data_IF_708267561057
#
_entry.id   IF_708267561057
#
_cell.length_a   1.000
_cell.length_b   1.000
_cell.length_c   1.000
_cell.angle_alpha   90.00
_cell.angle_beta   90.00
_cell.angle_gamma   90.00
#
_symmetry.space_group_name_H-M   'P 1'
#
loop_
_entity.id
_entity.type
_entity.pdbx_description
1 polymer ?
#
# COMPACT_ATOMS: atom_id res chain seq x y z
N UNK A 1 -0.35 20.30 26.45
CA UNK A 1 0.30 18.77 26.98
C UNK A 1 -0.26 17.92 26.46
N UNK A 2 0.62 17.44 25.55
CA UNK A 2 0.46 16.30 25.02
C UNK A 2 -0.55 14.86 25.78
N UNK A 3 -1.61 15.14 25.38
CA UNK A 3 -2.78 14.00 26.38
C UNK A 3 -2.23 12.38 25.64
N UNK A 4 -1.96 10.98 26.22
CA UNK A 4 -1.78 10.22 24.97
C UNK A 4 -3.20 9.26 24.44
N UNK A 5 -4.58 10.06 25.80
CA UNK A 5 -5.67 9.82 25.44
C UNK A 5 -6.28 10.38 23.79
N UNK A 6 -5.83 11.87 23.64
CA UNK A 6 -5.95 12.06 22.40
C UNK A 6 -5.33 11.49 21.17
N UNK A 7 -6.87 11.04 20.16
CA UNK A 7 -6.49 10.31 19.19
C UNK A 7 -5.27 11.16 18.31
N UNK A 8 -5.26 12.31 18.32
CA UNK A 8 -4.21 12.88 17.09
C UNK A 8 -2.40 12.25 18.10
N UNK A 9 -2.44 12.17 19.39
CA UNK A 9 -1.23 11.35 19.69
C UNK A 9 -1.30 9.59 19.26
N UNK A 10 -2.19 9.38 19.26
CA UNK A 10 -2.68 7.87 18.76
C UNK A 10 -2.23 7.83 17.60
N UNK A 11 -2.71 8.44 16.55
CA UNK A 11 -2.06 8.54 15.07
C UNK A 11 -0.72 8.41 14.32
N UNK A 12 -0.09 9.59 15.83
CA UNK A 12 1.21 9.78 15.47
C UNK A 12 1.88 8.64 15.74
N UNK A 13 1.81 7.61 17.07
CA UNK A 13 2.16 6.49 17.62
C UNK A 13 2.41 5.37 16.21
N UNK A 14 0.72 5.55 15.99
CA UNK A 14 0.75 4.33 14.77
C UNK A 14 1.53 4.27 13.32
N UNK A 15 1.71 5.70 13.09
CA UNK A 15 2.68 6.64 12.25
C UNK A 15 3.87 5.79 12.41
N UNK A 16 4.64 5.79 13.28
CA UNK A 16 6.32 5.41 14.07
C UNK A 16 6.28 3.95 14.14
N UNK A 17 5.22 3.21 14.74
CA UNK A 17 5.04 1.88 14.48
C UNK A 17 4.83 1.62 12.61
N UNK A 18 4.30 2.32 11.82
CA UNK A 18 4.29 1.59 10.66
C UNK A 18 5.92 2.48 9.76
N UNK A 19 6.09 3.22 10.13
CA UNK A 19 7.30 3.71 9.86
C UNK A 19 8.44 2.65 9.77
N UNK A 20 8.73 2.22 11.23
CA UNK A 20 9.30 1.38 11.61
C UNK A 20 9.30 -0.23 11.37
N UNK A 21 8.16 -0.90 11.20
CA UNK A 21 7.91 -1.67 10.57
C UNK A 21 7.74 -1.48 8.60
N UNK A 22 6.46 -1.92 8.45
CA UNK A 22 6.16 -1.64 7.13
C UNK A 22 7.06 -0.55 6.39
N UNK A 23 7.72 0.38 7.07
CA UNK A 23 8.46 1.34 6.31
C UNK A 23 10.23 0.79 6.11
N UNK A 24 10.58 -0.09 7.49
CA UNK A 24 11.73 -0.85 7.34
C UNK A 24 11.77 -1.82 5.89
N UNK A 25 10.38 -2.55 5.78
CA UNK A 25 10.13 -3.60 4.89
C UNK A 25 10.69 -2.42 3.38
N UNK A 26 9.93 -1.82 3.60
CA UNK A 26 10.57 -0.71 2.41
C UNK A 26 11.41 -0.34 2.09
N UNK A 27 12.29 -0.30 2.63
CA UNK A 27 13.76 0.08 3.23
C UNK A 27 14.78 -1.05 2.63
N UNK A 28 14.17 -2.67 3.33
CA UNK A 28 14.68 -3.49 2.73
C UNK A 28 14.60 -3.96 1.11
N UNK A 29 13.71 -3.75 0.61
CA UNK A 29 12.68 -3.88 -0.60
C UNK A 29 13.57 -2.79 -1.69
N UNK A 30 13.94 -1.72 -1.19
CA UNK A 30 14.84 -0.65 -1.98
C UNK A 30 16.20 -0.96 -2.34
N UNK A 31 16.82 -1.64 -1.35
CA UNK A 31 18.04 -2.23 -1.67
C UNK A 31 18.38 -2.98 -3.09
N UNK A 32 17.33 -3.79 -3.49
CA UNK A 32 17.57 -4.24 -4.40
C UNK A 32 17.43 -6.06 -4.34
N UNK A 33 16.51 -7.01 -4.67
CA UNK A 33 16.76 -8.69 -4.23
C UNK A 33 16.59 -8.31 -3.06
N UNK A 34 15.52 -7.68 -1.82
CA UNK A 34 15.52 -8.10 -0.33
C UNK A 34 17.36 -7.56 0.13
N UNK A 35 17.64 -7.13 -0.68
CA UNK A 35 19.12 -6.98 -0.23
C UNK A 35 20.39 -8.35 -0.43
N UNK A 36 19.48 -9.14 -1.08
CA UNK A 36 19.97 -10.39 -1.23
C UNK A 36 21.24 -9.90 -2.42
N UNK A 37 21.65 -11.36 -2.97
CA UNK A 37 22.58 -11.18 -4.57
C UNK A 37 21.62 -11.34 -5.62
N UNK A 38 21.74 -10.46 -6.93
CA UNK A 38 21.44 -10.38 -7.94
C UNK A 38 20.89 -11.71 -8.16
N UNK A 39 21.78 -12.65 -8.46
CA UNK A 39 21.51 -14.39 -8.49
C UNK A 39 19.93 -14.45 -8.17
N UNK A 40 19.98 -14.37 -6.55
CA UNK A 40 18.72 -14.98 -5.75
C UNK A 40 17.42 -14.31 -5.80
N UNK A 41 17.45 -13.58 -7.04
CA UNK A 41 16.02 -12.23 -7.21
C UNK A 41 14.86 -13.58 -7.21
N UNK A 42 14.66 -14.45 -7.74
CA UNK A 42 13.90 -15.91 -7.56
C UNK A 42 13.57 -16.26 -6.36
N UNK A 43 14.30 -16.07 -5.66
CA UNK A 43 13.67 -16.33 -3.87
C UNK A 43 12.80 -15.10 -3.35
N UNK A 44 13.56 -13.90 -3.89
CA UNK A 44 12.53 -12.24 -3.27
C UNK A 44 11.02 -12.75 -3.83
N UNK A 45 10.84 -13.02 -4.92
CA UNK A 45 9.60 -12.87 -6.39
C UNK A 45 9.08 -14.11 -5.81
N UNK A 46 9.34 -14.91 -5.01
CA UNK A 46 8.78 -15.71 -4.55
C UNK A 46 8.12 -15.69 -2.94
N UNK A 47 9.33 -14.89 -2.23
CA UNK A 47 8.76 -14.41 -1.00
C UNK A 47 7.72 -13.65 -1.25
N UNK A 48 7.68 -12.34 -1.90
CA UNK A 48 6.68 -11.40 -2.55
C UNK A 48 5.43 -11.97 -3.00
N UNK A 49 5.09 -12.90 -3.63
CA UNK A 49 4.33 -13.21 -3.80
C UNK A 49 3.64 -14.58 -2.67
N UNK A 50 4.09 -15.17 -2.13
CA UNK A 50 3.54 -16.03 -1.10
C UNK A 50 3.15 -15.09 0.31
N UNK A 51 3.89 -14.16 0.53
CA UNK A 51 3.38 -12.69 1.48
C UNK A 51 1.77 -12.29 0.69
N UNK A 52 1.59 -11.75 -0.55
CA UNK A 52 0.65 -11.20 -0.76
C UNK A 52 -0.33 -12.04 -1.06
N UNK A 53 -0.41 -13.33 -1.13
CA UNK A 53 -1.36 -14.28 -1.49
C UNK A 53 -2.10 -14.49 0.37
N UNK A 54 -1.36 -14.95 1.08
CA UNK A 54 -1.41 -14.62 2.39
C UNK A 54 -2.12 -13.26 3.18
N UNK A 55 -1.43 -12.00 2.58
CA UNK A 55 -1.82 -11.58 3.04
C UNK A 55 -3.57 -10.70 2.65
N UNK A 56 -3.89 -11.27 1.63
CA UNK A 56 -5.10 -11.00 0.84
C UNK A 56 -6.27 -11.57 1.69
N UNK A 57 -5.65 -13.37 1.70
CA UNK A 57 -6.25 -13.96 3.04
C UNK A 57 -6.64 -13.35 4.11
N UNK A 58 -5.48 -12.84 5.11
CA UNK A 58 -5.64 -12.63 6.52
C UNK A 58 -6.46 -11.50 6.64
N UNK A 59 -6.46 -10.11 5.51
CA UNK A 59 -6.97 -9.39 5.92
C UNK A 59 -8.44 -9.36 5.62
N UNK A 60 -9.25 -10.35 5.26
CA UNK A 60 -10.55 -10.11 5.13
C UNK A 60 -10.81 -10.55 6.26
N UNK A 61 -10.21 -11.40 7.58
CA UNK A 61 -10.70 -12.10 8.84
C UNK A 61 -10.26 -10.98 9.72
N UNK A 62 -9.14 -9.92 9.30
CA UNK A 62 -8.75 -9.02 10.12
C UNK A 62 -9.53 -8.04 10.86
N UNK A 63 -10.87 -7.51 10.43
CA UNK A 63 -11.38 -7.03 11.25
C UNK A 63 -12.16 -7.26 12.04
N UNK A 64 -13.50 -8.55 12.02
CA UNK A 64 -13.56 -9.57 12.78
C UNK A 64 -11.70 -9.47 14.31
N UNK A 65 -11.08 -10.14 13.43
CA UNK A 65 -9.86 -10.02 14.51
C UNK A 65 -9.62 -8.94 15.60
N UNK A 66 -9.67 -7.64 14.59
CA UNK A 66 -9.18 -6.43 15.19
C UNK A 66 -10.86 -6.43 16.15
N UNK A 67 -12.14 -6.61 16.40
CA UNK A 67 -12.82 -6.59 17.08
C UNK A 67 -13.22 -7.22 18.25
N UNK A 68 -12.12 -8.31 18.45
CA UNK A 68 -12.66 -9.59 19.63
C UNK A 68 -11.34 -8.94 20.04
N UNK A 69 -9.90 -8.78 19.43
CA UNK A 69 -8.84 -9.17 20.19
C UNK A 69 -8.16 -7.39 20.22
N UNK A 70 -8.78 -6.70 19.67
CA UNK A 70 -8.10 -5.24 19.57
C UNK A 70 -7.13 -5.25 18.69
N UNK A 71 -6.83 -3.80 18.29
CA UNK A 71 -5.66 -3.16 17.49
C UNK A 71 -4.37 -3.27 18.13
N UNK A 72 -3.96 -3.43 19.58
CA UNK A 72 -2.91 -3.85 20.44
C UNK A 72 -1.81 -4.86 20.40
N UNK A 73 -2.62 -5.74 20.38
CA UNK A 73 -2.19 -7.48 20.21
C UNK A 73 -2.42 -7.48 18.44
N UNK A 74 -3.02 -6.97 17.83
CA UNK A 74 -2.78 -7.21 16.31
C UNK A 74 -1.55 -6.52 15.82
N UNK A 75 -1.35 -5.05 16.58
CA UNK A 75 -0.18 -4.53 15.65
C UNK A 75 1.39 -5.01 16.50
N UNK A 76 1.32 -5.29 17.66
CA UNK A 76 2.48 -5.85 18.08
C UNK A 76 3.00 -7.26 17.63
N UNK A 77 1.88 -8.24 17.42
CA UNK A 77 2.08 -9.59 16.86
C UNK A 77 2.44 -9.45 15.85
N UNK A 78 1.54 -8.58 14.86
CA UNK A 78 1.88 -8.04 13.52
C UNK A 78 3.61 -6.95 12.73
N UNK A 79 3.90 -6.74 13.54
CA UNK A 79 5.42 -5.89 13.72
C UNK A 79 5.98 -7.08 13.87
N UNK A 80 5.97 -8.11 14.90
CA UNK A 80 6.96 -8.95 15.15
C UNK A 80 6.88 -10.50 14.04
N UNK A 81 6.15 -10.49 13.02
CA UNK A 81 6.26 -11.36 11.81
C UNK A 81 6.91 -10.43 10.94
N UNK A 82 7.10 -9.43 10.67
CA UNK A 82 8.25 -8.07 9.84
C UNK A 82 9.40 -8.37 10.23
N UNK A 83 10.09 -9.08 11.60
CA UNK A 83 11.00 -8.89 12.17
C UNK A 83 11.42 -10.43 11.82
N UNK A 84 10.71 -11.43 11.59
CA UNK A 84 11.34 -12.88 11.16
C UNK A 84 11.19 -12.82 10.04
N UNK A 85 10.64 -12.08 8.99
CA UNK A 85 10.71 -12.09 7.75
C UNK A 85 12.08 -11.63 7.04
N UNK A 86 12.60 -10.29 8.07
CA UNK A 86 13.96 -9.71 7.82
C UNK A 86 15.27 -10.29 8.09
N UNK A 87 14.74 -11.37 9.16
CA UNK A 87 15.70 -12.46 9.84
C UNK A 87 15.97 -13.58 8.73
N UNK A 88 14.68 -14.39 8.36
CA UNK A 88 15.04 -15.18 6.93
C UNK A 88 16.10 -14.92 5.68
N UNK A 89 15.63 -13.81 5.30
CA UNK A 89 16.99 -12.89 4.06
C UNK A 89 18.28 -13.24 4.91
N UNK A 90 18.75 -12.72 6.21
CA UNK A 90 19.66 -13.12 6.71
C UNK A 90 20.34 -14.73 7.03
N UNK A 91 19.49 -15.25 7.59
CA UNK A 91 19.26 -16.89 7.93
C UNK A 91 19.50 -17.10 6.05
N UNK A 92 19.22 -16.88 4.59
CA UNK A 92 18.90 -17.25 3.86
C UNK A 92 20.64 -17.14 3.13
N UNK A 93 21.31 -16.02 3.79
CA UNK A 93 22.93 -15.54 3.42
C UNK A 93 23.72 -16.95 3.70
N UNK A 94 23.29 -17.34 5.02
CA UNK A 94 24.22 -18.73 5.40
C UNK A 94 23.58 -20.00 5.03
N UNK A 95 22.40 -19.97 5.08
CA UNK A 95 21.88 -21.94 4.88
C UNK A 95 21.42 -21.67 3.77
N UNK A 96 21.12 -20.86 2.61
CA UNK A 96 20.23 -20.63 1.71
C UNK A 96 19.25 -21.66 1.13
N UNK A 97 18.59 -21.74 2.68
CA UNK A 97 16.95 -22.28 2.82
C UNK A 97 15.82 -21.52 2.18
N UNK A 98 15.59 -21.70 0.86
CA UNK A 98 14.02 -21.00 0.55
C UNK A 98 12.66 -20.87 1.12
N UNK A 99 12.71 -22.38 1.68
CA UNK A 99 11.68 -22.68 2.71
C UNK A 99 11.35 -21.95 3.88
N UNK A 100 12.53 -21.62 4.66
CA UNK A 100 12.21 -20.65 5.74
C UNK A 100 11.95 -19.13 5.38
N UNK A 101 12.64 -18.74 4.18
CA UNK A 101 11.81 -17.59 3.24
C UNK A 101 10.62 -17.17 3.19
N UNK A 102 10.20 -18.82 2.99
CA UNK A 102 8.60 -18.13 2.47
C UNK A 102 8.27 -18.48 3.21
N UNK A 103 7.97 -19.48 4.51
CA UNK A 103 7.52 -19.53 5.69
C UNK A 103 7.16 -18.32 5.73
N UNK A 104 8.17 -18.08 6.42
CA UNK A 104 8.21 -16.03 6.86
C UNK A 104 7.64 -15.31 6.32
N UNK A 105 7.56 -15.08 4.93
CA UNK A 105 6.62 -14.77 4.18
C UNK A 105 5.05 -14.40 4.24
N UNK A 106 4.58 -16.13 4.83
CA UNK A 106 3.63 -16.55 4.46
C UNK A 106 3.18 -15.74 6.04
N UNK A 107 3.69 -15.41 6.95
CA UNK A 107 3.50 -15.69 8.46
C UNK A 107 3.59 -13.98 8.45
N UNK A 108 4.16 -12.97 7.73
CA UNK A 108 4.00 -11.83 7.36
C UNK A 108 3.11 -11.19 6.66
N UNK A 109 2.21 -11.90 5.64
CA UNK A 109 1.00 -12.02 4.92
C UNK A 109 -0.04 -11.93 5.99
N UNK A 110 0.11 -13.16 7.12
CA UNK A 110 -0.95 -13.00 8.14
C UNK A 110 -0.70 -11.91 8.74
N UNK A 111 0.75 -11.72 9.54
CA UNK A 111 0.92 -10.17 10.21
C UNK A 111 0.75 -8.89 9.84
N UNK A 112 1.01 -8.69 8.25
CA UNK A 112 0.49 -7.28 7.49
C UNK A 112 -1.19 -7.43 7.62
N UNK A 113 -2.17 -8.32 7.35
CA UNK A 113 -3.32 -8.35 7.91
C UNK A 113 -3.92 -7.96 8.62
N UNK A 114 -3.44 -8.19 9.93
CA UNK A 114 -3.54 -7.67 10.89
C UNK A 114 -3.26 -6.10 11.37
N UNK A 115 -2.22 -5.78 10.87
CA UNK A 115 -1.46 -4.33 11.12
C UNK A 115 -2.24 -3.58 10.21
N UNK A 116 -2.16 -3.79 9.42
CA UNK A 116 -2.93 -2.85 8.22
C UNK A 116 -4.33 -2.35 8.43
N UNK A 117 -5.22 -3.85 8.60
CA UNK A 117 -6.19 -3.26 9.20
C UNK A 117 -6.30 -2.58 10.80
N UNK A 118 -5.45 -2.89 11.40
CA UNK A 118 -5.81 -2.22 12.77
C UNK A 118 -5.57 -0.03 12.55
N UNK A 119 -4.39 -0.38 11.87
CA UNK A 119 -3.85 0.96 10.69
C UNK A 119 -5.47 1.72 10.37
N UNK A 120 -5.81 0.63 9.44
CA UNK A 120 -6.96 1.36 8.86
C UNK A 120 -7.95 1.92 9.46
N UNK A 121 -8.57 1.04 10.74
CA UNK A 121 -9.70 1.16 11.68
C UNK A 121 -9.37 2.14 12.63
N UNK A 122 -7.96 2.44 12.88
CA UNK A 122 -7.80 3.85 14.16
C UNK A 122 -7.93 5.18 12.74
N UNK A 123 -6.79 4.73 11.86
CA UNK A 123 -7.11 6.19 10.66
C UNK A 123 -8.25 6.69 10.40
N UNK A 124 -9.30 6.24 10.37
CA UNK A 124 -10.70 6.30 9.54
C UNK A 124 -12.00 6.99 10.99
N UNK A 125 -11.69 5.66 12.41
CA UNK A 125 -12.62 6.26 13.19
C UNK A 125 -12.35 6.86 14.61
N UNK A 126 -10.78 7.28 14.22
CA UNK A 126 -10.66 8.07 15.28
C UNK A 126 -10.78 9.55 15.26
N UNK A 127 -10.29 10.38 13.69
CA UNK A 127 -10.44 11.17 13.49
C UNK A 127 -12.38 12.05 13.33
N UNK A 128 -12.35 12.47 14.09
CA UNK A 128 -13.88 13.70 13.59
C UNK A 128 -14.29 14.09 11.96
N UNK A 129 -15.16 14.59 12.14
CA UNK A 129 -15.56 14.28 10.09
C UNK A 129 -14.73 15.36 9.70
N UNK A 130 -14.48 16.51 10.13
CA UNK A 130 -13.17 17.32 9.60
C UNK A 130 -12.15 17.12 9.56
N UNK A 131 -11.56 16.19 10.20
CA UNK A 131 -10.04 15.66 10.38
C UNK A 131 -9.85 14.63 9.75
N UNK A 132 -10.04 14.01 8.70
CA UNK A 132 -10.41 12.84 8.48
C UNK A 132 -8.77 12.61 7.31
N UNK A 133 -8.92 13.95 6.44
CA UNK A 133 -7.88 14.26 5.47
C UNK A 133 -6.58 14.12 6.05
N UNK A 134 -6.48 15.15 7.60
CA UNK A 134 -5.84 15.64 8.21
C UNK A 134 -4.79 14.19 8.59
N UNK A 135 -5.54 13.69 8.75
CA UNK A 135 -5.06 12.13 10.03
C UNK A 135 -4.88 11.26 8.85
N UNK A 136 -4.91 11.02 8.09
CA UNK A 136 -4.34 10.19 6.64
C UNK A 136 -2.99 11.27 6.41
N UNK A 137 -2.87 12.13 6.33
CA UNK A 137 -1.80 13.10 5.69
C UNK A 137 -0.56 12.62 7.26
N UNK A 138 -1.19 13.29 8.29
CA UNK A 138 -0.19 12.61 9.19
C UNK A 138 1.07 11.26 9.42
N UNK A 139 -0.19 10.22 9.17
CA UNK A 139 0.14 9.16 8.89
C UNK A 139 0.62 8.26 7.99
N UNK A 140 0.71 9.09 6.70
CA UNK A 140 0.90 8.87 5.81
C UNK A 140 2.34 9.44 5.22
N UNK A 141 2.49 10.73 6.00
CA UNK A 141 4.23 11.45 6.16
C UNK A 141 4.78 10.65 7.39
N UNK A 142 4.34 10.30 8.39
CA UNK A 142 5.22 9.61 9.27
C UNK A 142 5.81 7.75 8.39
N UNK A 143 5.05 7.34 7.20
CA UNK A 143 4.89 6.15 7.23
C UNK A 143 6.50 6.19 5.94
N UNK A 144 6.07 7.22 5.11
CA UNK A 144 6.80 7.14 3.99
C UNK A 144 7.98 7.72 3.89
N UNK A 145 8.20 7.90 5.50
CA UNK A 145 9.24 8.49 5.79
C UNK A 145 10.19 7.62 5.34
N UNK A 146 9.76 6.57 5.92
CA UNK A 146 10.29 5.20 5.94
C UNK A 146 10.53 4.11 4.54
N UNK A 147 10.35 4.99 3.52
CA UNK A 147 10.08 4.63 1.65
C UNK A 147 11.23 5.82 1.39
N UNK A 148 11.21 6.36 1.88
CA UNK A 148 12.37 7.83 1.99
C UNK A 148 13.75 6.75 2.49
N UNK A 149 14.03 6.74 3.26
CA UNK A 149 15.35 6.47 3.91
C UNK A 149 15.79 5.37 3.39
N UNK A 150 14.31 4.04 2.67
CA UNK A 150 15.20 3.17 2.78
C UNK A 150 15.52 2.94 0.75
N UNK A 151 15.40 3.98 0.30
CA UNK A 151 16.24 4.49 -0.93
C UNK A 151 17.06 5.59 -1.13
N UNK A 152 17.16 6.29 -0.20
CA UNK A 152 18.30 6.76 0.32
C UNK A 152 19.28 5.74 0.50
N UNK A 153 19.52 4.69 1.14
CA UNK A 153 21.14 3.89 1.63
C UNK A 153 21.23 2.83 -0.02
N UNK A 154 20.33 2.72 -0.47
CA UNK A 154 21.46 2.13 -1.85
C UNK A 154 21.49 2.71 -3.10
N UNK A 155 20.87 4.90 -2.84
CA UNK A 155 21.04 5.31 -3.75
C UNK A 155 22.44 6.02 -3.18
N UNK A 156 23.04 5.91 -2.08
CA UNK A 156 24.45 5.98 -1.65
C UNK A 156 25.33 4.84 -2.12
N UNK A 157 25.11 3.70 -1.93
CA UNK A 157 25.75 2.37 -1.87
C UNK A 157 26.12 2.76 -3.94
N UNK A 158 25.02 2.98 -4.41
CA UNK A 158 25.30 2.52 -5.54
C UNK A 158 26.06 3.70 -6.69
N UNK A 159 26.12 5.20 -6.05
CA UNK A 159 26.91 6.27 -6.37
C UNK A 159 27.71 6.20 -7.02
N UNK A 160 29.05 5.25 -6.08
CA UNK A 160 29.72 5.52 -6.60
C UNK A 160 30.61 3.80 -6.64
N UNK A 161 30.25 2.53 -6.16
CA UNK A 161 30.74 1.27 -5.94
C UNK A 161 30.13 0.31 -6.92
N UNK A 162 28.77 0.59 -7.16
CA UNK A 162 28.11 -0.08 -8.07
C UNK A 162 27.56 -1.99 -6.98
N UNK A 163 28.36 -2.10 -6.47
CA UNK A 163 28.33 -3.11 -5.25
C UNK A 163 26.66 -3.01 -4.68
N UNK A 164 25.66 -3.89 -5.20
CA UNK A 164 24.53 -4.60 -4.58
C UNK A 164 24.03 -5.43 -3.67
N UNK A 165 23.14 -4.98 -2.77
CA UNK A 165 23.23 -6.33 -1.78
C UNK A 165 23.06 -5.26 0.01
N UNK A 166 22.42 -5.80 0.72
CA UNK A 166 22.47 -5.40 2.26
C UNK A 166 23.75 -6.22 3.22
N UNK A 167 24.54 -5.09 3.59
CA UNK A 167 25.53 -6.00 4.94
C UNK A 167 24.51 -6.86 5.88
N UNK A 168 25.71 -7.98 6.51
CA UNK A 168 24.54 -8.56 7.64
C UNK A 168 23.90 -7.84 8.84
N UNK A 169 25.02 -6.27 8.82
CA UNK A 169 24.47 -5.40 10.14
C UNK A 169 23.42 -4.53 9.77
N UNK A 170 23.00 -4.85 8.17
CA UNK A 170 22.28 -4.02 7.75
C UNK A 170 20.61 -4.60 7.47
N UNK A 171 20.60 -5.91 7.71
CA UNK A 171 19.15 -6.85 8.19
C UNK A 171 19.74 -6.35 9.64
N UNK A 172 20.75 -6.66 10.40
CA UNK A 172 20.13 -6.67 12.06
C UNK A 172 19.74 -5.24 12.07
N UNK A 173 20.23 -4.12 11.72
CA UNK A 173 19.66 -2.73 11.83
C UNK A 173 18.30 -2.94 11.62
N UNK A 174 17.57 -3.41 10.36
CA UNK A 174 16.55 -3.41 10.45
C UNK A 174 15.70 -4.23 11.34
N UNK A 175 15.74 -5.56 12.12
CA UNK A 175 15.10 -6.28 13.00
C UNK A 175 15.07 -5.90 14.34
N UNK A 176 16.87 -4.90 14.58
CA UNK A 176 16.34 -4.08 15.73
C UNK A 176 15.21 -2.81 15.74
N UNK A 177 15.12 -2.23 14.95
CA UNK A 177 14.65 -0.98 14.47
C UNK A 177 12.74 -1.44 14.64
N UNK A 178 12.59 -2.99 13.22
CA UNK A 178 11.56 -3.46 13.67
C UNK A 178 10.47 -3.49 14.97
N UNK A 179 11.60 -4.58 15.83
CA UNK A 179 11.74 -4.97 16.97
C UNK A 179 10.95 -3.93 18.03
N UNK A 180 11.73 -2.64 18.24
CA UNK A 180 11.55 -1.69 18.84
C UNK A 180 10.31 -0.98 18.81
N UNK A 181 9.51 -1.13 17.41
CA UNK A 181 8.83 -0.56 16.36
C UNK A 181 7.73 -1.62 16.88
N UNK A 182 7.32 -2.60 16.72
CA UNK A 182 6.41 -3.50 17.43
C UNK A 182 6.28 -3.20 18.60
N UNK A 183 6.94 -3.23 19.92
CA UNK A 183 7.02 -2.65 20.87
C UNK A 183 6.09 -1.55 21.48
N UNK A 184 6.54 -0.12 20.60
CA UNK A 184 5.62 0.66 20.38
C UNK A 184 4.78 0.64 20.83
N UNK A 185 3.90 -0.27 20.25
CA UNK A 185 2.38 -0.66 20.21
C UNK A 185 1.82 -0.62 21.43
N UNK A 186 2.73 -0.82 22.72
CA UNK A 186 2.86 -0.35 24.16
C UNK A 186 2.05 0.54 24.55
N UNK A 187 2.92 1.32 23.78
CA UNK A 187 2.30 3.06 24.09
C UNK A 187 0.96 3.50 23.05
N UNK A 188 -0.18 2.38 22.93
CA UNK A 188 -0.92 2.87 22.07
C UNK A 188 -2.11 2.67 23.38
N UNK A 189 -3.14 3.59 23.14
CA UNK A 189 -4.30 3.01 24.47
C UNK A 189 -5.56 2.06 24.08
N UNK A 190 -5.94 1.41 24.93
CA UNK A 190 -7.35 0.95 24.60
C UNK A 190 -8.18 1.64 23.80
N UNK A 191 -8.75 1.14 22.84
CA UNK A 191 -9.61 2.11 22.34
C UNK A 191 -10.93 3.02 22.85
N UNK A 192 -10.92 2.14 23.34
CA UNK A 192 -12.36 2.84 24.69
C UNK A 192 -11.72 3.48 25.77
N UNK A 193 -10.18 4.28 26.14
CA UNK A 193 -9.53 5.18 26.65
C UNK A 193 -9.49 6.37 25.66
N UNK A 194 -9.67 6.11 24.80
CA UNK A 194 -9.17 7.22 23.60
C UNK A 194 -10.36 7.83 23.11
N UNK A 195 -10.10 9.62 23.44
CA UNK A 195 -11.76 10.63 23.67
C UNK A 195 -11.26 11.38 22.72
N UNK A 196 -12.26 12.15 21.81
CA UNK A 196 -12.16 13.02 20.61
C UNK A 196 -12.07 14.28 21.40
N UNK A 197 -11.84 15.74 20.81
CA UNK A 197 -11.53 16.48 21.63
C UNK A 197 -12.85 17.60 22.01
N UNK A 198 -14.42 16.53 21.53
CA UNK A 198 -15.41 16.70 21.84
C UNK A 198 -16.05 16.20 23.10
N UNK A 199 -14.85 14.98 23.52
CA UNK A 199 -14.88 14.37 24.63
C UNK A 199 -16.00 13.01 24.54
N UNK A 200 -15.95 12.77 23.25
CA UNK A 200 -16.74 11.97 23.06
C UNK A 200 -16.17 10.37 22.84
N UNK A 201 -16.39 9.02 23.13
CA UNK A 201 -15.49 8.25 22.84
C UNK A 201 -15.51 7.84 21.56
N UNK A 202 -14.30 7.28 21.37
CA UNK A 202 -14.33 7.25 19.65
C UNK A 202 -14.68 5.42 18.96
N UNK A 203 -15.23 4.87 20.15
CA UNK A 203 -16.18 3.58 20.16
C UNK A 203 -16.93 3.94 21.10
N UNK A 204 -18.45 3.26 20.86
CA UNK A 204 -19.24 2.96 21.47
C UNK A 204 -19.44 1.24 21.58
N UNK A 205 -19.23 0.70 22.65
CA UNK A 205 -18.76 -0.64 23.24
C UNK A 205 -19.73 -1.33 22.82
N UNK A 206 -19.45 -2.22 21.97
CA UNK A 206 -20.15 -3.46 21.34
C UNK A 206 -19.19 -4.69 21.85
N UNK A 207 -20.19 -5.54 22.76
CA UNK A 207 -19.81 -6.91 22.53
C UNK A 207 -19.49 -8.03 20.94
N UNK A 208 -18.93 -8.22 20.65
CA UNK A 208 -18.93 -9.00 19.27
C UNK A 208 -18.99 -10.20 19.25
N UNK A 209 -19.91 -10.89 18.96
CA UNK A 209 -19.67 -12.55 18.85
C UNK A 209 -19.07 -12.68 17.59
N UNK A 210 -17.49 -13.70 17.80
CA UNK A 210 -17.10 -13.83 16.53
C UNK A 210 -17.41 -14.83 15.14
N UNK A 211 -18.43 -15.11 15.62
CA UNK A 211 -19.78 -15.25 14.40
C UNK A 211 -20.21 -14.79 13.67
N UNK A 212 -20.63 -14.08 14.33
CA UNK A 212 -21.57 -12.43 14.28
C UNK A 212 -20.63 -11.31 13.08
N UNK A 213 -19.22 -11.49 14.15
CA UNK A 213 -17.79 -10.34 13.10
C UNK A 213 -17.91 -11.01 11.65
N UNK A 214 -17.73 -12.62 11.79
CA UNK A 214 -17.29 -13.24 10.68
C UNK A 214 -18.65 -12.98 9.53
N UNK A 215 -19.85 -13.03 9.74
CA UNK A 215 -20.81 -12.80 8.88
C UNK A 215 -21.32 -11.62 8.64
N UNK A 216 -20.80 -10.61 9.64
CA UNK A 216 -20.53 -8.91 9.10
C UNK A 216 -19.26 -8.47 7.92
N UNK A 217 -18.78 -9.34 7.95
CA UNK A 217 -17.49 -9.31 7.28
C UNK A 217 -18.14 -9.79 5.78
N UNK A 218 -18.58 -10.91 6.01
CA UNK A 218 -18.85 -11.28 4.65
C UNK A 218 -20.36 -10.49 4.45
N UNK A 219 -21.07 -9.74 5.30
CA UNK A 219 -22.32 -8.95 4.34
C UNK A 219 -21.89 -7.69 3.66
N UNK A 220 -20.36 -7.51 3.48
CA UNK A 220 -19.63 -6.46 2.67
C UNK A 220 -19.58 -6.81 1.56
N UNK A 221 -19.25 -7.85 0.83
CA UNK A 221 -19.97 -8.60 -0.31
C UNK A 221 -21.18 -8.69 -0.59
N UNK A 222 -22.37 -7.94 -0.01
CA UNK A 222 -23.48 -7.70 -0.52
C UNK A 222 -23.98 -6.51 -0.33
N UNK A 223 -22.86 -5.62 0.16
CA UNK A 223 -23.17 -3.83 0.32
C UNK A 223 -22.76 -3.30 -1.16
N UNK A 224 -23.80 -2.70 -1.93
CA UNK A 224 -23.42 -1.89 -2.78
C UNK A 224 -22.29 -0.46 -3.11
N UNK A 225 -22.15 -0.21 -1.80
CA UNK A 225 -21.36 0.79 -1.52
C UNK A 225 -19.63 0.40 -1.73
N UNK A 226 -19.50 -1.01 -1.24
CA UNK A 226 -18.47 -1.65 -0.69
C UNK A 226 -18.13 -1.90 -2.23
N UNK A 227 -18.90 -2.93 -3.09
CA UNK A 227 -19.23 -3.32 -4.26
C UNK A 227 -18.53 -1.79 -5.43
N UNK A 228 -18.98 -1.29 -5.19
CA UNK A 228 -19.09 0.16 -5.97
C UNK A 228 -17.45 0.62 -5.93
N UNK A 229 -16.82 0.15 -4.67
CA UNK A 229 -15.56 0.74 -4.89
C UNK A 229 -14.48 -0.60 -4.76
N UNK A 230 -14.80 -2.04 -5.22
CA UNK A 230 -14.01 -2.85 -5.44
C UNK A 230 -12.92 -2.67 -6.37
N UNK A 231 -13.19 -1.75 -7.65
CA UNK A 231 -12.17 -1.74 -8.73
C UNK A 231 -10.96 -0.63 -8.16
N UNK A 232 -11.97 0.54 -7.32
CA UNK A 232 -10.55 0.97 -7.01
C UNK A 232 -9.50 0.44 -5.96
N UNK A 233 -9.89 0.04 -5.21
CA UNK A 233 -9.12 -0.64 -3.67
C UNK A 233 -8.39 -1.97 -4.71
N UNK A 234 -8.83 -2.55 -6.04
CA UNK A 234 -7.78 -3.18 -6.21
C UNK A 234 -6.90 -2.61 -7.21
N UNK A 235 -7.53 -1.53 -7.93
CA UNK A 235 -5.97 -0.93 -8.81
C UNK A 235 -4.92 -0.18 -7.94
N UNK A 236 -5.63 -0.15 -6.65
CA UNK A 236 -4.58 0.95 -5.94
C UNK A 236 -3.04 0.15 -5.20
N UNK A 237 -2.71 -0.97 -5.39
CA UNK A 237 -1.76 -1.83 -5.54
C UNK A 237 -1.27 -2.28 -7.16
N UNK A 238 -2.44 -3.01 -7.96
CA UNK A 238 -1.91 -2.81 -9.24
C UNK A 238 -1.40 -2.11 -10.09
N UNK A 239 -1.13 -0.47 -9.56
CA UNK A 239 -0.04 0.00 -10.64
C UNK A 239 1.24 0.07 -10.21
N UNK A 240 1.23 -0.20 -9.02
CA UNK A 240 3.14 -0.60 -8.43
C UNK A 240 3.57 -1.32 -9.24
N UNK A 241 3.56 -2.41 -9.95
CA UNK A 241 3.87 -3.36 -10.81
C UNK A 241 4.52 -2.80 -11.94
N UNK A 242 3.58 -1.69 -12.20
CA UNK A 242 3.83 -1.26 -13.63
C UNK A 242 5.33 -0.15 -13.35
N UNK A 243 4.49 0.87 -12.36
CA UNK A 243 5.74 1.76 -12.20
C UNK A 243 7.13 1.67 -11.01
N UNK A 244 7.07 0.78 -10.72
CA UNK A 244 8.57 -0.29 -9.96
C UNK A 244 8.71 -1.11 -11.13
N UNK A 245 8.21 -1.99 -11.80
CA UNK A 245 9.24 -3.19 -12.51
C UNK A 245 8.75 -2.90 -14.37
N UNK A 246 8.02 -2.19 -13.96
CA UNK A 246 7.56 -1.97 -15.78
C UNK A 246 8.47 -0.74 -16.37
N UNK A 247 8.34 0.21 -15.67
CA UNK A 247 8.60 1.90 -15.89
C UNK A 247 10.34 1.92 -14.98
N UNK A 248 10.49 2.04 -13.95
CA UNK A 248 11.47 1.98 -13.32
C UNK A 248 12.69 1.09 -13.24
N UNK A 249 12.05 -0.13 -13.07
CA UNK A 249 13.43 -1.18 -13.06
C UNK A 249 14.20 -1.48 -14.74
N UNK A 250 13.33 -1.02 -15.74
CA UNK A 250 14.09 -1.41 -16.71
C UNK A 250 14.65 0.03 -17.83
N UNK A 251 14.20 0.94 -17.31
CA UNK A 251 14.33 2.08 -18.25
C UNK A 251 15.36 3.17 -17.83
N UNK A 252 16.22 2.69 -15.69
CA UNK A 252 17.28 3.56 -15.49
C UNK A 252 18.14 2.63 -15.04
N UNK A 253 19.47 3.19 -14.97
CA UNK A 253 20.75 2.77 -13.88
C UNK A 253 20.25 2.73 -12.50
N UNK A 254 21.03 1.69 -11.66
CA UNK A 254 20.69 1.80 -10.22
C UNK A 254 20.50 2.84 -9.36
N UNK A 255 21.73 3.96 -9.84
CA UNK A 255 21.30 5.18 -8.59
C UNK A 255 20.29 5.67 -9.51
N UNK A 256 19.73 5.92 -10.39
CA UNK A 256 18.74 6.90 -10.58
C UNK A 256 17.24 5.74 -10.76
N UNK A 257 17.60 4.80 -10.92
CA UNK A 257 15.89 3.78 -10.02
C UNK A 257 16.32 4.49 -8.16
N UNK A 258 16.51 4.39 -7.48
CA UNK A 258 16.97 4.83 -6.18
C UNK A 258 16.37 5.97 -6.03
N UNK A 259 17.34 6.90 -7.19
CA UNK A 259 16.81 8.35 -6.55
C UNK A 259 14.81 8.61 -6.95
N UNK A 260 14.43 8.06 -7.84
CA UNK A 260 13.01 7.52 -8.92
C UNK A 260 12.60 7.50 -7.24
N UNK A 261 12.59 6.12 -6.96
CA UNK A 261 12.02 5.70 -5.95
C UNK A 261 12.13 6.62 -4.49
N UNK A 262 12.92 7.56 -4.09
CA UNK A 262 13.11 8.11 -2.89
C UNK A 262 12.24 9.10 -3.19
N UNK A 263 12.34 9.87 -4.44
CA UNK A 263 11.07 11.56 -4.75
C UNK A 263 9.95 10.72 -5.25
N UNK A 264 9.88 9.84 -5.36
CA UNK A 264 8.24 9.17 -5.28
C UNK A 264 7.78 8.69 -4.13
N UNK A 265 8.76 8.39 -3.38
CA UNK A 265 7.76 8.70 -1.53
C UNK A 265 8.10 10.05 -1.23
N UNK A 266 8.62 10.81 -1.49
CA UNK A 266 8.68 12.01 -1.02
C UNK A 266 7.37 13.21 -2.08
N UNK A 267 7.28 12.42 -2.89
CA UNK A 267 5.75 12.86 -3.76
C UNK A 267 4.49 12.37 -3.34
N UNK A 268 4.33 11.22 -2.43
CA UNK A 268 3.15 10.67 -1.70
C UNK A 268 2.88 11.75 -0.35
N UNK A 269 3.99 11.60 0.09
CA UNK A 269 4.18 12.84 1.43
C UNK A 269 3.90 13.96 1.04
N UNK A 270 4.45 15.35 0.12
CA UNK A 270 3.48 16.27 -0.24
C UNK A 270 1.90 16.34 -0.59
N UNK A 271 1.78 15.17 -1.44
CA UNK A 271 0.60 14.83 -2.19
C UNK A 271 -0.39 14.52 -0.61
N UNK A 272 -0.09 13.95 0.04
CA UNK A 272 -0.90 13.70 0.83
C UNK A 272 -1.30 14.98 1.99
N UNK A 273 -0.63 15.60 2.34
CA UNK A 273 -0.78 16.63 2.98
C UNK A 273 -1.70 17.92 2.43
N UNK A 274 -0.96 17.98 1.13
CA UNK A 274 -1.63 19.07 0.15
C UNK A 274 -3.29 18.63 0.10
N UNK A 275 -3.51 17.20 -0.50
CA UNK A 275 -4.78 16.59 -1.14
C UNK A 275 -5.81 16.01 0.12
N UNK A 276 -5.24 16.08 1.43
CA UNK A 276 -5.75 15.83 2.92
C UNK A 276 -6.28 17.22 3.05
N UNK A 277 -5.46 18.31 3.25
CA UNK A 277 -5.75 19.50 3.63
C UNK A 277 -7.24 20.05 2.53
N UNK A 278 -6.90 19.62 1.24
CA UNK A 278 -7.77 19.90 0.60
C UNK A 278 -9.31 19.19 0.57
N UNK A 279 -9.54 17.85 0.99
CA UNK A 279 -10.69 16.99 1.78
C UNK A 279 -10.84 17.38 2.73
N UNK A 280 -10.20 18.33 3.86
CA UNK A 280 -11.18 18.74 5.15
C UNK A 280 -11.23 20.55 4.95
N UNK A 281 -11.58 20.94 3.87
CA UNK A 281 -11.51 22.58 3.64
C UNK A 281 -12.88 23.18 4.03
N UNK A 282 -12.56 23.27 5.47
CA UNK A 282 -13.69 23.58 6.01
C UNK A 282 -15.16 24.14 5.55
N UNK A 283 -14.66 24.95 4.58
CA UNK A 283 -15.99 25.95 4.09
C UNK A 283 -16.67 24.81 2.90
N UNK A 284 -16.48 23.57 3.27
CA UNK A 284 -17.36 22.82 2.09
C UNK A 284 -18.02 21.74 2.82
N UNK A 285 -19.22 21.07 2.59
CA UNK A 285 -19.99 20.46 3.03
C UNK A 285 -19.13 18.73 2.49
N UNK A 286 -19.57 17.90 3.55
CA UNK A 286 -18.66 16.43 2.98
C UNK A 286 -18.90 16.18 1.86
N UNK A 287 -20.53 16.51 1.39
CA UNK A 287 -21.05 15.97 -0.05
C UNK A 287 -19.73 17.01 -1.41
N UNK A 288 -19.37 17.73 -1.05
CA UNK A 288 -18.86 18.90 -1.97
C UNK A 288 -17.27 18.27 -1.86
N UNK A 289 -16.88 18.06 -0.49
CA UNK A 289 -15.56 17.40 -0.12
C UNK A 289 -15.25 16.04 -0.62
N UNK A 290 -16.19 15.26 -1.49
CA UNK A 290 -16.55 13.91 -2.07
C UNK A 290 -16.19 13.94 -3.26
N UNK A 291 -16.91 14.99 -3.88
CA UNK A 291 -17.62 15.44 -5.34
C UNK A 291 -16.24 15.78 -5.99
N UNK A 292 -15.82 16.90 -5.53
CA UNK A 292 -14.44 17.61 -5.58
C UNK A 292 -12.99 16.63 -5.46
N UNK A 293 -13.10 16.05 -4.43
CA UNK A 293 -12.23 15.38 -4.22
C UNK A 293 -11.65 14.50 -5.61
N UNK A 294 -13.19 13.49 -5.72
CA UNK A 294 -13.03 13.00 -6.63
C UNK A 294 -12.74 13.02 -8.33
N UNK A 295 -13.48 14.78 -8.51
CA UNK A 295 -12.85 15.68 -9.94
C UNK A 295 -11.49 15.84 -9.91
N UNK A 296 -10.72 16.07 -8.77
CA UNK A 296 -9.78 16.23 -8.32
C UNK A 296 -8.44 15.06 -8.78
N UNK A 297 -9.15 14.33 -8.22
CA UNK A 297 -7.91 13.02 -8.70
C UNK A 297 -8.44 12.31 -9.91
N UNK A 298 -9.15 12.50 -10.70
CA UNK A 298 -9.76 11.93 -11.96
C UNK A 298 -8.69 13.34 -12.96
N UNK A 299 -8.57 14.37 -12.52
CA UNK A 299 -7.89 15.11 -13.47
C UNK A 299 -6.43 14.67 -13.38
N UNK A 300 -6.15 14.77 -11.98
CA UNK A 300 -4.73 14.33 -11.35
C UNK A 300 -4.42 12.82 -12.31
N UNK A 301 -5.18 11.70 -11.88
CA UNK A 301 -5.26 10.39 -12.74
C UNK A 301 -4.78 10.81 -14.52
N UNK A 302 -5.40 11.35 -15.12
CA UNK A 302 -5.96 11.66 -16.57
C UNK A 302 -4.38 12.26 -17.13
N UNK A 303 -3.44 13.61 -16.26
CA UNK A 303 -2.73 13.70 -16.78
C UNK A 303 -1.26 12.71 -16.62
N UNK A 304 -1.62 12.36 -15.25
CA UNK A 304 -0.05 11.62 -15.18
C UNK A 304 -0.32 10.14 -16.16
N UNK A 305 -0.77 9.71 -16.25
CA UNK A 305 -1.21 8.89 -17.38
C UNK A 305 -1.48 8.56 -18.86
N UNK A 306 -1.77 9.82 -19.22
CA UNK A 306 -1.64 10.50 -20.75
C UNK A 306 0.24 10.85 -20.73
N UNK A 307 0.66 11.25 -19.40
CA UNK A 307 2.35 11.52 -19.57
C UNK A 307 2.71 9.88 -20.05
N UNK A 308 2.61 9.12 -18.99
CA UNK A 308 2.60 7.55 -19.29
C UNK A 308 2.67 7.38 -20.38
N UNK A 309 1.46 7.21 -21.36
CA UNK A 309 0.79 6.86 -22.62
C UNK A 309 2.30 7.18 -23.64
N UNK A 310 2.45 8.62 -23.35
CA UNK A 310 3.55 9.23 -24.09
C UNK A 310 4.66 9.06 -24.12
N UNK A 311 5.45 9.01 -22.90
CA UNK A 311 6.47 8.15 -22.54
C UNK A 311 6.97 6.86 -22.64
N UNK A 312 5.73 6.22 -22.68
CA UNK A 312 5.52 4.68 -23.51
C UNK A 312 5.76 4.06 -25.48
N UNK A 313 5.16 5.38 -25.39
CA UNK A 313 5.29 6.02 -26.92
C UNK A 313 6.80 5.92 -27.53
N UNK A 314 7.40 6.46 -26.81
CA UNK A 314 9.31 6.79 -26.94
C UNK A 314 9.87 5.36 -27.78
N UNK A 315 9.18 4.18 -26.43
CA UNK A 315 10.26 3.30 -26.99
C UNK A 315 9.90 2.91 -28.78
N UNK A 316 11.21 2.56 -29.11
CA UNK A 316 11.11 1.83 -30.65
C UNK A 316 10.83 0.95 -31.07
N UNK A 317 10.44 0.51 -32.21
CA UNK A 317 9.42 -0.77 -33.31
C UNK A 317 10.81 -1.87 -32.53
N UNK A 318 9.73 -2.67 -32.15
CA UNK A 318 10.76 -4.20 -31.26
C UNK A 318 10.84 -5.26 -32.20
N UNK A 319 12.51 -5.64 -31.76
CA UNK A 319 13.20 -7.11 -32.08
C UNK A 319 12.75 -7.70 -30.86
N UNK A 320 11.95 -8.98 -31.09
CA UNK A 320 11.84 -10.01 -30.05
C UNK A 320 13.62 -10.60 -30.42
N UNK A 321 14.27 -11.16 -29.08
CA UNK A 321 15.40 -11.41 -29.46
C UNK A 321 15.43 -13.06 -28.54
N UNK A 322 15.67 -14.26 -28.72
CA UNK A 322 15.34 -15.65 -27.91
C UNK A 322 16.49 -15.29 -27.21
N UNK A 323 16.30 -15.35 -25.44
CA UNK A 323 17.29 -15.70 -24.16
C UNK A 323 17.74 -17.10 -24.16
N UNK A 324 18.74 -17.93 -24.71
CA UNK A 324 19.01 -18.64 -24.24
C UNK A 324 19.28 -19.56 -22.90
N UNK A 325 19.54 -18.38 -21.85
CA UNK A 325 20.20 -18.24 -20.96
C UNK A 325 19.49 -18.78 -19.55
N UNK A 326 18.50 -17.38 -19.28
CA UNK A 326 17.87 -17.38 -18.50
C UNK A 326 16.53 -17.66 -18.70
N UNK A 327 15.45 -17.09 -19.83
CA UNK A 327 14.38 -17.44 -20.39
C UNK A 327 13.78 -18.30 -20.96
N UNK A 328 14.71 -18.94 -21.88
CA UNK A 328 14.68 -20.16 -22.73
C UNK A 328 13.28 -19.85 -23.78
N UNK A 329 13.55 -18.60 -23.81
CA UNK A 329 12.06 -17.49 -24.85
C UNK A 329 12.36 -16.97 -25.26
N UNK A 330 11.87 -16.00 -25.91
CA UNK A 330 11.99 -15.06 -27.07
C UNK A 330 10.98 -13.71 -25.85
N UNK A 331 11.86 -12.94 -25.65
CA UNK A 331 12.03 -11.56 -24.74
C UNK A 331 12.38 -10.16 -25.48
N UNK A 332 11.75 -9.19 -24.73
CA UNK A 332 11.88 -7.32 -25.45
C UNK A 332 13.68 -7.58 -25.47
N UNK A 333 14.20 -6.69 -26.94
CA UNK A 333 15.84 -7.00 -26.35
C UNK A 333 15.95 -5.75 -25.43
N UNK A 334 17.17 -6.41 -24.68
CA UNK A 334 17.18 -5.13 -23.72
C UNK A 334 17.65 -4.21 -23.96
N UNK A 335 18.22 -3.58 -25.55
CA UNK A 335 18.93 -2.49 -25.90
C UNK A 335 17.50 -1.57 -26.38
N UNK A 336 15.98 -2.03 -26.61
CA UNK A 336 15.44 -0.89 -26.66
C UNK A 336 15.42 -0.59 -25.46
N UNK A 337 15.28 -0.51 -24.53
CA UNK A 337 14.68 0.00 -23.22
C UNK A 337 16.27 1.41 -22.85
N UNK A 338 15.72 2.76 -22.04
CA UNK A 338 16.43 4.02 -22.65
C UNK A 338 17.85 4.02 -21.42
N UNK A 339 17.97 2.71 -20.52
CA UNK A 339 19.15 2.92 -19.37
C UNK A 339 19.69 4.36 -19.44
N UNK A 340 18.36 5.27 -18.90
CA UNK A 340 19.25 6.61 -17.99
C UNK A 340 19.31 6.65 -16.88
N UNK A 341 21.11 7.42 -17.06
CA UNK A 341 20.96 7.90 -16.03
C UNK A 341 21.00 9.43 -15.57
N UNK A 342 21.07 9.62 -14.55
CA UNK A 342 20.57 10.86 -13.67
C UNK A 342 21.86 11.91 -13.77
N UNK A 343 23.26 11.25 -13.99
CA UNK A 343 24.47 12.42 -14.03
C UNK A 343 24.91 12.37 -15.70
N UNK A 344 24.55 11.02 -16.33
CA UNK A 344 25.15 10.90 -17.82
C UNK A 344 24.50 11.19 -18.80
N UNK A 345 22.98 11.42 -18.72
CA UNK A 345 22.21 11.65 -19.17
C UNK A 345 20.92 12.96 -18.46
N UNK A 346 21.09 13.72 -17.83
CA UNK A 346 20.12 14.72 -17.48
C UNK A 346 19.26 15.22 -17.96
N UNK A 347 19.54 15.55 -19.16
CA UNK A 347 18.67 16.67 -20.30
C UNK A 347 17.87 15.07 -20.32
N UNK A 348 17.72 14.02 -20.62
CA UNK A 348 16.83 13.24 -20.93
C UNK A 348 16.17 12.20 -19.89
N UNK A 349 16.32 12.40 -18.25
CA UNK A 349 16.28 12.13 -17.02
C UNK A 349 15.31 13.34 -16.73
N UNK A 350 15.17 14.19 -17.30
CA UNK A 350 14.44 14.99 -16.10
C UNK A 350 12.52 14.95 -16.85
N UNK A 351 12.36 14.78 -17.63
CA UNK A 351 10.73 14.31 -18.27
C UNK A 351 10.58 12.95 -17.59
N UNK A 352 11.19 12.32 -17.39
CA UNK A 352 10.83 10.48 -17.16
C UNK A 352 10.66 10.97 -15.28
N UNK A 353 11.34 11.34 -14.76
CA UNK A 353 11.87 11.79 -13.16
C UNK A 353 10.60 12.54 -13.44
N UNK A 354 9.83 13.88 -13.71
CA UNK A 354 8.64 13.94 -12.88
C UNK A 354 7.15 13.41 -13.34
N UNK A 355 7.20 12.44 -14.59
CA UNK A 355 6.38 11.48 -14.82
C UNK A 355 6.42 10.24 -13.64
N UNK A 356 7.47 10.21 -13.49
CA UNK A 356 8.20 8.67 -11.86
C UNK A 356 7.40 9.80 -10.83
N UNK A 357 7.90 10.87 -10.47
CA UNK A 357 6.87 11.82 -9.32
C UNK A 357 5.63 11.84 -9.07
N UNK A 358 5.07 12.33 -10.25
CA UNK A 358 3.52 12.41 -10.42
C UNK A 358 2.88 10.90 -10.05
N UNK A 359 3.57 9.94 -10.52
CA UNK A 359 3.00 8.30 -10.28
C UNK A 359 2.96 8.72 -8.63
N UNK A 360 4.05 9.11 -8.14
CA UNK A 360 3.55 9.18 -6.73
C UNK A 360 2.69 9.97 -5.71
N UNK A 361 2.43 10.93 -6.50
CA UNK A 361 1.25 11.93 -6.40
C UNK A 361 0.03 11.50 -6.72
N UNK A 362 0.10 10.66 -7.39
CA UNK A 362 -1.70 10.31 -7.98
C UNK A 362 -1.78 8.95 -6.95
N UNK A 363 -0.88 8.24 -6.47
CA UNK A 363 -0.94 6.97 -5.73
C UNK A 363 -1.25 7.51 -4.37
N UNK A 364 -0.58 8.54 -4.08
CA UNK A 364 -1.28 9.13 -2.25
C UNK A 364 -2.37 9.52 -2.77
N UNK A 365 -2.76 10.55 -3.62
CA UNK A 365 -4.11 10.33 -3.38
C UNK A 365 -5.19 9.61 -4.04
N UNK A 366 -5.04 8.87 -4.41
CA UNK A 366 -6.36 7.68 -5.13
C UNK A 366 -6.40 6.59 -3.47
N UNK A 367 -5.51 6.40 -2.75
CA UNK A 367 -5.11 5.80 -1.86
C UNK A 367 -5.88 6.43 -0.77
N UNK A 368 -5.45 7.95 -0.24
CA UNK A 368 -6.14 8.95 0.38
C UNK A 368 -7.57 9.45 0.19
N UNK A 369 -7.74 9.22 -1.14
CA UNK A 369 -9.67 9.09 -0.96
C UNK A 369 -10.28 7.88 -0.97
N UNK A 370 -9.48 6.85 -1.53
CA UNK A 370 -10.28 5.63 -0.70
C UNK A 370 -10.74 5.91 0.70
N UNK A 371 -9.30 5.86 1.35
CA UNK A 371 -9.65 5.73 3.13
C UNK A 371 -10.29 6.87 3.58
N UNK A 372 -10.43 8.41 2.65
CA UNK A 372 -11.44 9.05 3.23
C UNK A 372 -12.64 9.06 2.87
N UNK A 373 -13.04 8.25 1.85
CA UNK A 373 -14.34 7.51 1.27
C UNK A 373 -14.80 6.69 2.04
N UNK A 374 -14.37 5.84 2.49
CA UNK A 374 -14.66 4.86 3.26
C UNK A 374 -15.00 4.82 4.93
N UNK A 375 -13.80 6.02 5.58
CA UNK A 375 -14.19 7.12 6.82
C UNK A 375 -15.35 7.93 6.77
N UNK A 376 -15.56 8.32 5.15
CA UNK A 376 -17.23 8.99 5.11
C UNK A 376 -17.89 8.39 5.10
N UNK A 377 -18.18 6.83 5.29
CA UNK A 377 -19.59 5.97 5.06
C UNK A 377 -19.63 5.35 6.55
N UNK A 378 -18.54 5.53 8.04
CA UNK A 378 -18.73 5.19 9.13
C UNK A 378 -17.93 6.16 10.04
N UNK A 379 -18.34 6.35 10.94
CA UNK A 379 -17.35 7.20 12.45
C UNK A 379 -17.92 5.67 13.27
N UNK A 380 -17.75 4.70 12.92
CA UNK A 380 -17.95 3.41 14.20
C UNK A 380 -16.67 2.84 13.55
N UNK A 381 -15.22 2.97 14.47
CA UNK A 381 -13.84 2.17 14.36
C UNK A 381 -14.21 0.30 14.55
N UNK A 382 -15.43 0.01 14.44
CA UNK A 382 -15.69 -1.42 14.51
C UNK A 382 -15.95 -1.72 12.62
N UNK A 383 -16.76 -0.90 12.82
CA UNK A 383 -17.17 -0.88 10.83
C UNK A 383 -15.92 -0.65 10.16
N UNK A 384 -15.16 0.68 10.92
CA UNK A 384 -14.31 0.86 10.06
C UNK A 384 -13.44 -0.61 9.99
N UNK A 385 -12.67 -0.89 10.80
CA UNK A 385 -11.64 -2.47 10.76
C UNK A 385 -12.49 -3.00 9.96
N UNK A 386 -13.51 -3.61 10.17
CA UNK A 386 -14.22 -4.28 8.60
C UNK A 386 -13.93 -3.53 7.18
N UNK A 387 -14.70 -2.52 7.06
CA UNK A 387 -14.01 -1.61 5.97
C UNK A 387 -12.47 -1.63 5.34
N UNK A 388 -11.76 -1.86 6.29
CA UNK A 388 -10.30 -1.57 6.02
C UNK A 388 -9.35 -2.90 5.85
N UNK A 389 -10.22 -4.19 6.50
CA UNK A 389 -9.95 -5.18 6.35
C UNK A 389 -10.55 -5.96 4.80
N UNK A 390 -11.94 -5.34 4.61
CA UNK A 390 -11.75 -5.75 3.21
C UNK A 390 -11.57 -4.75 2.29
N UNK A 391 -10.73 -3.73 2.44
CA UNK A 391 -10.22 -2.64 1.63
C UNK A 391 -8.72 -3.24 1.26
N UNK A 392 -8.35 -4.25 2.36
CA UNK A 392 -6.70 -4.90 2.39
C UNK A 392 -6.43 -6.24 1.66
N UNK A 393 -8.08 -6.95 1.94
CA UNK A 393 -8.28 -7.66 0.73
C UNK A 393 -7.98 -7.48 -0.76
N UNK A 394 -8.73 -6.63 -1.32
CA UNK A 394 -8.75 -6.69 -2.74
C UNK A 394 -7.93 -5.91 -3.12
N UNK A 395 -7.37 -4.96 -2.35
CA UNK A 395 -6.04 -4.50 -2.41
C UNK A 395 -5.11 -4.97 -3.07
N UNK A 396 -4.74 -6.39 -2.10
CA UNK A 396 -3.90 -7.53 -2.03
C UNK A 396 -3.89 -8.32 -3.21
N UNK A 397 -5.22 -8.81 -3.51
CA UNK A 397 -5.71 -9.17 -4.92
C UNK A 397 -5.02 -8.59 -6.19
N UNK A 398 -5.57 -7.32 -5.78
CA UNK A 398 -4.57 -6.61 -7.47
C UNK A 398 -3.16 -6.53 -7.18
N UNK A 399 -2.39 -6.54 -6.01
CA UNK A 399 -1.22 -6.71 -5.99
C UNK A 399 -0.33 -8.31 -6.23
N UNK A 400 -1.55 -9.53 -6.04
CA UNK A 400 -0.92 -10.97 -6.71
C UNK A 400 -1.26 -10.81 -7.73
N UNK A 401 -1.98 -10.09 -8.86
CA UNK A 401 -2.61 -10.58 -9.93
C UNK A 401 -1.50 -9.65 -11.20
N UNK A 402 -1.44 -8.56 -11.19
CA UNK A 402 -0.60 -7.31 -11.76
C UNK A 402 0.73 -8.10 -12.02
N UNK A 403 1.80 -9.04 -10.78
CA UNK A 403 2.72 -9.22 -11.45
C UNK A 403 2.89 -10.66 -12.82
N UNK A 404 1.54 -11.34 -11.92
CA UNK A 404 1.17 -12.39 -12.81
C UNK A 404 0.92 -12.03 -14.35
N UNK A 405 0.10 -10.70 -14.41
CA UNK A 405 -0.33 -10.09 -15.79
C UNK A 405 0.97 -9.63 -16.65
N UNK A 406 1.62 -9.15 -15.30
CA UNK A 406 3.17 -8.52 -15.97
C UNK A 406 3.93 -9.28 -16.64
N UNK A 407 3.82 -10.69 -16.14
CA UNK A 407 4.56 -11.73 -16.81
C UNK A 407 4.26 -12.78 -17.92
N UNK A 408 2.66 -12.07 -18.40
CA UNK A 408 1.87 -12.91 -19.26
C UNK A 408 1.92 -12.52 -20.52
N UNK A 409 1.00 -12.96 -21.46
CA UNK A 409 1.42 -12.08 -23.08
C UNK A 409 0.80 -11.15 -23.20
N UNK A 410 0.49 -9.79 -22.17
CA UNK A 410 0.17 -8.66 -21.87
C UNK A 410 1.17 -8.44 -21.66
N UNK A 411 1.82 -8.10 -20.90
CA UNK A 411 2.82 -7.81 -19.82
C UNK A 411 4.19 -7.43 -20.33
N UNK A 412 4.91 -6.29 -19.68
CA UNK A 412 6.49 -5.92 -20.32
C UNK A 412 7.43 -6.36 -19.84
N UNK A 413 7.86 -7.45 -18.85
CA UNK A 413 8.10 -7.88 -18.07
C UNK A 413 9.19 -9.26 -18.99
N UNK A 414 10.37 -9.04 -19.06
CA UNK A 414 10.89 -9.95 -19.72
C UNK A 414 10.96 -11.21 -18.33
N UNK A 415 10.07 -11.89 -18.76
CA UNK A 415 9.59 -12.98 -17.64
C UNK A 415 9.66 -14.58 -18.65
N UNK A 416 9.82 -15.74 -18.20
CA UNK A 416 9.49 -16.87 -18.42
C UNK A 416 8.33 -17.06 -18.92
N UNK A 417 7.76 -16.84 -20.22
CA UNK A 417 6.60 -17.25 -20.98
C UNK A 417 5.90 -16.32 -21.46
N UNK A 418 5.81 -16.37 -22.82
CA UNK A 418 4.17 -15.37 -23.29
C UNK A 418 5.19 -13.89 -23.81
N UNK A 419 5.99 -13.93 -24.34
CA UNK A 419 6.18 -12.32 -24.36
C UNK A 419 6.57 -12.30 -25.86
N UNK A 420 5.81 -13.08 -27.44
CA UNK A 420 6.44 -12.53 -28.46
C UNK A 420 5.60 -11.09 -28.86
N UNK A 421 4.65 -10.99 -28.68
CA UNK A 421 3.42 -10.10 -29.22
C UNK A 421 3.90 -8.78 -28.57
N UNK A 422 4.00 -8.91 -27.54
CA UNK A 422 4.21 -7.79 -26.48
C UNK A 422 5.79 -7.04 -26.31
N UNK A 423 6.99 -8.15 -26.62
CA UNK A 423 8.07 -8.03 -27.05
C UNK A 423 8.76 -7.65 -28.48
N UNK A 424 6.99 -7.39 -29.36
CA UNK A 424 7.53 -7.07 -30.85
C UNK A 424 6.58 -5.83 -30.91
N UNK A 425 5.64 -5.27 -30.19
CA UNK A 425 5.06 -3.91 -29.68
C UNK A 425 5.70 -3.02 -28.94
N UNK A 426 5.30 -2.30 -28.95
CA UNK A 426 5.55 -1.27 -27.17
C UNK A 426 5.95 -1.28 -26.11
N UNK A 427 5.18 -2.58 -25.43
CA UNK A 427 5.02 -3.00 -24.42
C UNK A 427 3.71 -1.65 -24.10
N UNK A 428 2.89 -1.48 -24.79
CA UNK A 428 1.52 -0.69 -24.44
C UNK A 428 0.47 -1.77 -23.81
N UNK A 429 0.73 -2.92 -23.67
CA UNK A 429 -0.22 -3.84 -22.84
C UNK A 429 -0.39 -3.80 -20.97
N UNK A 430 0.73 -3.76 -20.71
CA UNK A 430 0.55 -3.15 -19.33
C UNK A 430 0.14 -1.64 -18.90
N UNK A 431 0.54 -1.00 -19.51
CA UNK A 431 0.08 0.82 -18.97
C UNK A 431 -1.89 0.59 -19.66
N UNK A 432 -1.84 0.25 -20.60
CA UNK A 432 -3.19 -0.01 -21.27
C UNK A 432 -4.21 -0.63 -19.94
N UNK A 433 -3.87 -1.44 -19.48
CA UNK A 433 -4.36 -2.36 -18.20
C UNK A 433 -4.52 -1.18 -17.29
N UNK A 434 -3.10 -0.94 -16.61
CA UNK A 434 -3.63 0.34 -15.66
C UNK A 434 -4.67 1.47 -16.01
N UNK A 435 -4.29 2.02 -17.08
CA UNK A 435 -4.94 3.28 -17.80
C UNK A 435 -6.62 2.65 -17.24
N UNK A 436 -7.17 1.90 -17.92
CA UNK A 436 -8.23 1.18 -17.58
C UNK A 436 -9.05 0.48 -16.23
N UNK A 437 -7.64 0.09 -15.15
CA UNK A 437 -8.04 -0.09 -14.07
C UNK A 437 -8.27 1.33 -13.31
N UNK A 438 -7.21 2.39 -13.41
CA UNK A 438 -7.19 3.34 -12.86
C UNK A 438 -8.88 3.95 -13.03
N UNK A 439 -9.06 4.38 -14.39
CA UNK A 439 -10.70 5.00 -14.54
C UNK A 439 -11.83 4.10 -14.14
N UNK A 440 -12.38 2.72 -14.28
CA UNK A 440 -13.07 1.74 -13.73
C UNK A 440 -12.89 2.15 -12.11
N UNK A 441 -11.72 2.03 -11.43
CA UNK A 441 -11.79 2.59 -9.98
C UNK A 441 -12.23 3.71 -9.82
N UNK A 442 -11.82 4.77 -10.21
CA UNK A 442 -12.48 6.03 -10.37
C UNK A 442 -14.06 6.37 -10.58
N UNK A 443 -14.02 5.97 -11.58
CA UNK A 443 -15.67 5.80 -12.10
C UNK A 443 -16.28 4.87 -11.45
N UNK A 444 -16.19 3.78 -10.44
CA UNK A 444 -16.49 2.99 -9.71
C UNK A 444 -17.25 3.64 -8.05
N UNK A 445 -16.27 4.61 -7.65
CA UNK A 445 -16.05 5.40 -6.49
C UNK A 445 -17.39 6.83 -6.87
N UNK A 446 -17.97 7.06 -8.13
CA UNK A 446 -18.96 8.13 -8.38
C UNK A 446 -19.95 7.93 -7.50
N UNK A 447 -21.22 7.11 -7.74
CA UNK A 447 -21.74 6.53 -7.18
C UNK A 447 -21.83 6.85 -5.37
N UNK A 448 -20.74 6.31 -5.11
CA UNK A 448 -20.34 6.31 -3.74
C UNK A 448 -20.39 7.53 -3.23
N UNK A 449 -19.56 8.47 -4.12
CA UNK A 449 -19.46 9.84 -3.78
C UNK A 449 -20.41 10.75 -3.78
N UNK A 450 -21.74 10.30 -5.00
CA UNK A 450 -22.81 11.51 -5.08
C UNK A 450 -23.54 10.62 -4.38
N UNK A 451 -24.25 9.28 -4.16
CA UNK A 451 -25.32 8.84 -3.70
C UNK A 451 -25.09 8.40 -1.78
N UNK A 452 -24.08 7.95 -1.49
CA UNK A 452 -23.93 7.25 -0.22
C UNK A 452 -23.29 8.56 0.67
N UNK A 453 -22.41 9.21 0.44
CA UNK A 453 -21.81 10.38 1.20
C UNK A 453 -22.80 11.33 1.55
N UNK A 454 -23.35 11.25 2.82
CA UNK A 454 -24.23 12.14 3.37
C UNK A 454 -23.98 13.55 4.33
N UNK A 455 -24.13 14.36 4.27
CA UNK A 455 -23.81 15.30 5.69
C UNK A 455 -24.35 14.95 7.12
N UNK A 456 -25.21 14.14 7.42
CA UNK A 456 -24.68 13.59 8.44
C UNK A 456 -25.10 11.89 8.05
N UNK A 457 -23.94 11.26 8.98
CA UNK A 457 -23.71 9.78 8.55
C UNK A 457 -24.85 8.98 9.58
N UNK A 458 -25.79 8.46 8.81
CA UNK A 458 -26.93 7.67 9.41
C UNK A 458 -26.09 6.67 9.71
N UNK A 459 -25.69 6.39 10.74
CA UNK A 459 -25.61 4.79 11.46
C UNK A 459 -26.97 4.53 10.87
N UNK A 460 -26.66 3.07 10.35
CA UNK A 460 -27.96 2.37 9.82
C UNK A 460 -27.98 1.70 11.18
N UNK A 461 -29.07 1.93 12.21
CA UNK A 461 -29.24 0.80 13.29
C UNK A 461 -29.47 -0.52 12.77
N UNK A 462 -28.23 -1.43 12.45
CA UNK A 462 -28.46 -2.98 12.48
C UNK A 462 -29.19 -3.31 13.91
N UNK A 463 -30.56 -3.64 13.51
CA UNK A 463 -31.83 -3.55 14.31
C UNK A 463 -31.55 -5.19 15.04
N UNK A 464 -30.20 -5.35 15.58
CA UNK A 464 -29.82 -6.38 16.23
C UNK A 464 -30.04 -6.06 17.73
N UNK A 465 -30.38 -6.70 18.50
CA UNK A 465 -30.91 -6.66 19.96
C UNK A 465 -29.59 -6.18 21.08
N UNK A 466 -29.12 -4.81 21.50
CA UNK A 466 -28.37 -4.61 22.72
C UNK A 466 -28.41 -5.37 23.35
N UNK A 467 -27.62 -6.52 23.56
CA UNK A 467 -27.70 -8.00 24.87
C UNK A 467 -26.60 -6.98 25.64
N UNK A 468 -27.33 -6.11 26.84
CA UNK A 468 -26.58 -5.70 27.72
C UNK A 468 -26.56 -6.71 28.59
N UNK A 469 -25.19 -6.45 29.96
CA UNK A 469 -24.35 -7.40 30.45
C UNK A 469 -25.62 -8.26 31.86
N UNK A 470 -26.51 -7.88 31.65
CA UNK A 470 -27.48 -8.22 32.62
C UNK A 470 -28.29 -9.41 32.19
N UNK A 471 -28.24 -9.13 30.49
CA UNK A 471 -29.31 -10.93 29.79
C UNK A 471 -27.93 -11.91 29.95
N UNK A 472 -26.96 -11.99 29.75
CA UNK A 472 -26.17 -12.72 30.05
C UNK A 472 -26.52 -13.21 30.92
N UNK A 473 -26.48 -12.95 31.93
CA UNK A 473 -26.68 -13.85 33.71
C UNK A 473 -27.93 -14.20 34.02
N UNK A 474 -28.87 -13.79 33.10
CA UNK A 474 -30.24 -14.55 33.43
C UNK A 474 -30.73 -15.60 32.76
#
# INVERSE_FOLDING_TARGET
MVRLADPLTQIIVLGLICFCCPGMFNALQGTGTYGLDPKDTDVGNRAGTSLSLVFAASSLFAGALFNILGHRVLLLLGGLTYVLYVGSFLAYSAIKSIVFVVISSCLLGVGAGWLWCAQGAIMMGYPEEGEKGKYFSIFWTIFNLGGVLGNVIPLGIQWNDGKSGASNGSYIGYMVVMTLGSFMTLLLLPISKVHRKDGSPVVKIKYSNPILELKSVFALFKDWRMLALIPMFFTSNWVYTYQFTGFNAPNFTGRTRSMNSMFYWLAQIFASIIYGAFLDRAQWTRQTRARYGLILLAAACAATWVGGIVFQRTFGPQSAIFDDVEAKDWVKNPKDYHNIDLVKNTSEYLGPFFLYFFYGVVDSMYQGYSYWLMGALTNDTNQAARFAGFYKFIQNLGGVLAPVVQTSVIGNAPSQGANIQNASTRGMGEIIICVVLVFIGVIGAIPVAWKAVQNTTIEEDDGEKQETFEEVKA
#
